data_IF_641773039807
#
_entry.id   IF_641773039807
#
_cell.length_a   1.000
_cell.length_b   1.000
_cell.length_c   1.000
_cell.angle_alpha   90.00
_cell.angle_beta   90.00
_cell.angle_gamma   90.00
#
_symmetry.space_group_name_H-M   'P 1'
#
loop_
_entity.id
_entity.type
_entity.pdbx_description
1 polymer ?
#
# COMPACT_ATOMS: atom_id res chain seq x y z
N UNK A 1 9.59 -4.37 1.16
CA UNK A 1 9.07 -3.95 0.71
C UNK A 1 8.96 -4.95 -1.01
N UNK A 2 8.02 -5.62 -1.77
CA UNK A 2 7.41 -5.85 -2.99
C UNK A 2 6.97 -4.92 -3.38
N UNK A 3 7.25 -5.16 -5.03
CA UNK A 3 6.71 -4.85 -6.31
C UNK A 3 6.15 -5.31 -7.04
N UNK A 4 4.77 -5.76 -7.39
CA UNK A 4 4.87 -6.72 -8.92
C UNK A 4 3.49 -5.44 -9.72
N UNK A 5 3.24 -6.29 -11.09
CA UNK A 5 2.20 -5.96 -11.99
C UNK A 5 1.19 -6.46 -11.99
N UNK A 6 -0.10 -6.00 -11.97
CA UNK A 6 -1.24 -6.58 -12.53
C UNK A 6 -1.43 -6.22 -14.21
N UNK A 7 -1.01 -7.24 -14.59
CA UNK A 7 -1.12 -8.19 -16.10
C UNK A 7 -1.98 -7.17 -16.94
N UNK A 8 -3.16 -6.65 -16.47
CA UNK A 8 -4.40 -6.77 -17.52
C UNK A 8 -4.74 -4.78 -17.12
N UNK A 9 -4.11 -4.40 -15.87
CA UNK A 9 -4.25 -2.78 -15.64
C UNK A 9 -3.23 -1.96 -15.50
N UNK A 10 -1.68 -2.01 -15.91
CA UNK A 10 -0.83 -1.65 -15.99
C UNK A 10 -0.95 -1.01 -14.36
N UNK A 11 -0.96 -1.42 -13.25
CA UNK A 11 -0.92 -0.60 -12.19
C UNK A 11 0.21 -1.49 -11.49
N UNK A 12 1.09 -0.95 -10.84
CA UNK A 12 2.49 -1.08 -9.98
C UNK A 12 1.90 -1.70 -8.81
N UNK A 13 2.01 -2.72 -7.96
CA UNK A 13 1.48 -3.18 -6.61
C UNK A 13 2.54 -3.06 -6.01
N UNK A 14 2.64 -2.15 -4.38
CA UNK A 14 3.90 -2.09 -3.47
C UNK A 14 2.86 -2.38 -2.26
N UNK A 15 3.96 -2.91 -1.64
CA UNK A 15 3.54 -3.72 -0.86
C UNK A 15 4.58 -3.90 0.69
N UNK A 16 4.63 -2.67 1.46
CA UNK A 16 5.63 -2.57 2.34
C UNK A 16 5.49 -3.39 3.25
N UNK A 17 6.26 -4.16 3.61
CA UNK A 17 6.34 -5.44 4.81
C UNK A 17 6.34 -4.84 5.80
N UNK A 18 5.28 -5.22 6.49
CA UNK A 18 4.57 -5.11 7.97
C UNK A 18 3.89 -3.66 7.95
N UNK A 19 4.82 -2.55 8.28
CA UNK A 19 4.30 -1.25 8.44
C UNK A 19 4.64 -0.64 7.16
N UNK A 20 3.75 0.82 6.92
CA UNK A 20 4.41 1.17 5.60
C UNK A 20 5.74 2.50 6.23
N UNK A 21 5.98 2.81 7.26
CA UNK A 21 7.08 3.27 8.02
C UNK A 21 8.07 3.50 7.39
N UNK A 22 8.52 2.70 5.94
CA UNK A 22 9.78 3.31 5.36
C UNK A 22 9.04 3.55 4.09
N UNK A 23 7.92 3.99 3.80
CA UNK A 23 7.72 3.75 2.77
C UNK A 23 7.12 6.01 2.72
N UNK A 24 8.18 6.41 2.15
CA UNK A 24 8.15 7.87 2.71
C UNK A 24 7.78 8.78 1.39
N UNK A 25 7.50 10.13 1.37
CA UNK A 25 6.80 10.97 0.16
C UNK A 25 8.04 10.68 -0.59
N UNK A 26 9.13 10.65 -0.21
CA UNK A 26 10.61 10.91 -1.42
C UNK A 26 10.48 9.56 -1.73
N UNK A 27 9.85 8.67 -1.41
CA UNK A 27 10.07 6.82 -2.20
C UNK A 27 9.36 6.81 -3.12
N UNK A 28 7.50 7.39 -2.54
CA UNK A 28 6.43 7.86 -3.40
C UNK A 28 6.97 7.99 -4.71
N UNK A 29 7.64 9.62 -5.01
CA UNK A 29 7.77 10.42 -5.80
C UNK A 29 8.92 9.64 -6.77
N UNK A 30 10.20 8.65 -6.21
CA UNK A 30 11.02 7.80 -6.61
C UNK A 30 9.96 7.04 -7.71
N UNK A 31 9.17 6.04 -6.85
CA UNK A 31 8.00 5.27 -7.97
C UNK A 31 7.54 5.91 -9.14
N UNK A 32 6.73 7.30 -8.65
CA UNK A 32 5.91 7.74 -10.07
C UNK A 32 6.87 7.62 -11.02
N UNK A 33 8.35 8.63 -10.76
CA UNK A 33 9.42 8.96 -12.12
C UNK A 33 9.46 8.06 -12.45
N UNK A 34 9.85 6.67 -11.93
CA UNK A 34 10.58 5.53 -12.84
C UNK A 34 9.40 4.77 -13.25
N UNK A 35 8.65 4.63 -13.34
CA UNK A 35 7.08 3.75 -13.35
C UNK A 35 6.20 3.97 -14.41
N UNK A 36 6.10 5.78 -13.96
CA UNK A 36 5.16 6.36 -14.76
C UNK A 36 5.09 6.10 -16.15
N UNK A 37 6.54 5.33 -16.52
CA UNK A 37 5.88 5.65 -18.25
C UNK A 37 5.87 4.17 -18.96
N UNK A 38 5.80 3.41 -17.89
CA UNK A 38 5.01 1.74 -18.16
C UNK A 38 3.98 2.04 -17.19
N UNK A 39 3.64 2.16 -16.02
CA UNK A 39 2.55 1.91 -15.41
C UNK A 39 1.56 3.06 -15.30
N UNK A 40 0.32 2.94 -15.50
CA UNK A 40 -0.63 4.46 -14.86
C UNK A 40 -1.11 4.44 -13.90
N UNK A 41 -0.95 3.40 -12.64
CA UNK A 41 -1.03 3.54 -11.56
C UNK A 41 0.20 2.99 -10.42
N UNK A 42 -0.52 3.59 -9.48
CA UNK A 42 0.52 2.73 -8.18
C UNK A 42 -0.86 2.32 -7.19
N UNK A 43 -0.29 1.06 -6.83
CA UNK A 43 -2.09 0.62 -5.50
C UNK A 43 -0.35 0.22 -4.67
N UNK A 44 -0.94 0.69 -3.29
CA UNK A 44 -0.20 -0.04 -2.22
C UNK A 44 -0.93 -0.65 -1.38
N UNK A 45 -1.00 -1.60 -0.47
CA UNK A 45 -1.14 -2.19 0.55
C UNK A 45 -0.67 -1.80 1.98
N UNK A 46 -1.70 -1.79 3.07
CA UNK A 46 -1.20 -1.32 4.41
C UNK A 46 -1.91 -2.08 5.53
N UNK A 47 -1.76 -2.38 6.66
CA UNK A 47 -2.93 -2.65 7.61
C UNK A 47 -3.64 -1.54 7.92
N UNK A 48 -5.33 -1.95 8.50
CA UNK A 48 -5.80 -0.68 8.78
C UNK A 48 -5.37 0.05 9.76
N UNK A 49 -4.39 0.97 9.97
CA UNK A 49 -4.15 2.34 10.51
C UNK A 49 -4.26 3.34 10.29
N UNK A 50 -5.36 4.31 11.06
CA UNK A 50 -5.83 5.24 10.35
C UNK A 50 -4.57 6.25 10.29
N UNK A 51 -3.48 6.57 10.64
CA UNK A 51 -2.32 7.24 10.65
C UNK A 51 -1.74 6.85 9.18
N UNK A 52 -1.37 5.75 8.57
CA UNK A 52 -0.83 5.45 7.94
C UNK A 52 -1.73 5.60 6.51
N UNK A 53 -3.27 5.30 6.58
CA UNK A 53 -4.34 5.62 5.73
C UNK A 53 -3.84 7.19 5.57
N UNK A 54 -4.09 8.04 6.52
CA UNK A 54 -4.27 8.93 6.21
C UNK A 54 -2.57 9.52 5.79
N UNK A 55 -2.01 9.13 5.82
CA UNK A 55 -0.62 9.77 5.30
C UNK A 55 -0.65 9.21 4.00
N UNK A 56 -1.16 8.33 3.27
CA UNK A 56 -1.23 7.54 1.54
C UNK A 56 -2.37 8.41 1.44
N UNK A 57 -3.70 9.11 1.60
CA UNK A 57 -4.42 9.71 1.06
C UNK A 57 -3.86 11.28 0.78
N UNK A 58 -2.72 11.62 1.88
CA UNK A 58 -2.10 13.12 2.19
C UNK A 58 -1.05 13.01 0.72
N UNK A 59 -0.88 11.98 0.36
CA UNK A 59 0.12 11.88 -1.03
C UNK A 59 -0.71 11.31 -2.47
N UNK A 60 -1.74 12.03 -1.88
CA UNK A 60 -2.59 11.63 -3.16
C UNK A 60 -3.32 10.46 -3.57
N UNK A 61 -2.87 8.91 -2.49
CA UNK A 61 -4.08 7.78 -2.93
C UNK A 61 -5.58 8.43 -2.33
N UNK A 62 -6.10 7.20 -2.86
CA UNK A 62 -7.62 7.13 -2.54
C UNK A 62 -7.30 5.78 -2.27
N UNK A 63 -9.06 5.03 -1.39
CA UNK A 63 -9.07 4.13 -0.79
C UNK A 63 -9.84 3.15 -1.88
N UNK A 64 -8.84 2.01 -2.33
CA UNK A 64 -9.28 1.16 -3.68
C UNK A 64 -10.25 0.00 -3.14
N UNK A 65 -9.66 -1.05 -2.53
CA UNK A 65 -10.56 -1.96 -1.78
C UNK A 65 -9.89 -2.61 -0.46
N UNK A 66 -10.49 -3.41 0.27
CA UNK A 66 -9.67 -3.80 1.58
C UNK A 66 -10.07 -5.45 1.32
N UNK A 67 -9.26 -5.88 2.06
CA UNK A 67 -9.12 -7.72 2.10
C UNK A 67 -9.19 -8.05 3.41
N UNK A 68 -10.59 -8.66 3.94
CA UNK A 68 -11.00 -8.66 5.28
C UNK A 68 -10.32 -9.91 5.47
N UNK A 69 -9.40 -9.58 7.62
CA UNK A 69 -9.09 -10.84 8.00
C UNK A 69 -7.88 -10.88 7.53
N UNK A 70 -7.02 -10.29 6.38
CA UNK A 70 -5.74 -10.88 5.59
C UNK A 70 -4.65 -11.14 6.70
N UNK A 71 -4.69 -10.04 7.63
CA UNK A 71 -3.36 -10.33 8.91
C UNK A 71 -3.62 -11.62 9.64
N UNK A 72 -5.23 -12.13 9.56
CA UNK A 72 -5.41 -13.30 10.75
C UNK A 72 -5.12 -13.90 9.78
N UNK A 73 -5.48 -14.30 8.39
CA UNK A 73 -5.42 -15.44 7.66
C UNK A 73 -4.53 -15.73 7.28
N UNK A 74 -3.13 -14.72 6.98
CA UNK A 74 -1.43 -14.75 6.57
C UNK A 74 -0.67 -15.17 7.25
N UNK A 75 -1.22 -14.96 8.87
CA UNK A 75 -0.02 -15.24 9.94
C UNK A 75 -0.26 -15.87 10.70
N UNK A 76 0.64 -16.78 11.52
CA UNK A 76 0.11 -17.05 12.51
C UNK A 76 0.17 -17.22 14.39
N UNK A 77 0.66 -15.32 13.96
CA UNK A 77 0.55 -14.53 15.11
C UNK A 77 0.00 -13.12 14.86
N UNK A 78 -0.04 -12.38 16.22
CA UNK A 78 -0.96 -10.95 16.11
C UNK A 78 0.61 -10.14 15.46
N UNK A 79 -0.24 -9.23 14.63
CA UNK A 79 0.43 -8.15 14.04
C UNK A 79 0.46 -7.33 14.62
N UNK A 80 0.74 -6.74 15.38
CA UNK A 80 0.82 -4.66 16.16
C UNK A 80 1.45 -3.97 15.15
N UNK A 81 0.27 -3.22 14.98
CA UNK A 81 1.30 -1.56 14.80
C UNK A 81 0.45 -0.70 15.22
N UNK A 82 1.56 0.51 15.79
CA UNK A 82 0.50 1.46 16.63
C UNK A 82 -0.46 1.50 17.87
N UNK A 83 0.08 0.32 18.67
CA UNK A 83 -1.00 -0.57 19.54
C UNK A 83 -1.92 -1.36 18.97
N UNK A 84 -2.13 -1.21 17.73
CA UNK A 84 -3.51 -1.73 17.62
C UNK A 84 -3.05 -3.15 16.51
N UNK A 85 -4.31 -4.33 17.13
CA UNK A 85 -3.65 -5.39 15.87
C UNK A 85 -4.23 -5.72 14.79
N UNK A 86 -3.38 -5.50 13.45
CA UNK A 86 -3.85 -5.50 12.10
C UNK A 86 -4.71 -6.57 11.93
N UNK A 87 -5.97 -6.19 11.52
CA UNK A 87 -6.56 -7.17 11.03
C UNK A 87 -7.16 -7.50 9.44
N UNK A 88 -7.43 -6.61 8.91
CA UNK A 88 -7.89 -6.13 7.52
C UNK A 88 -6.09 -5.39 7.02
N UNK A 89 -6.04 -5.79 5.24
CA UNK A 89 -5.24 -5.37 4.46
C UNK A 89 -6.28 -4.03 3.58
N UNK A 90 -5.68 -2.97 3.80
CA UNK A 90 -6.23 -1.80 2.99
C UNK A 90 -5.74 -1.62 2.07
N UNK A 91 -6.00 -1.50 0.46
CA UNK A 91 -5.44 -0.95 -0.55
C UNK A 91 -5.98 0.42 -1.18
N UNK A 92 -4.55 1.11 -1.30
CA UNK A 92 -4.99 2.46 -1.75
C UNK A 92 -4.47 2.45 -2.88
N UNK A 93 -4.75 3.85 -4.00
CA UNK A 93 -4.48 3.71 -5.65
C UNK A 93 -3.93 5.33 -5.63
N UNK A 94 -2.96 5.42 -6.41
CA UNK A 94 -3.02 6.56 -7.24
C UNK A 94 -2.52 6.72 -8.76
N UNK A 95 -3.00 7.39 -9.66
CA UNK A 95 -2.88 7.79 -10.85
C UNK A 95 -1.52 8.15 -11.11
N UNK A 96 -0.61 7.33 -11.62
CA UNK A 96 0.53 8.07 -11.55
C UNK A 96 1.48 8.11 -13.25
N UNK A 97 0.22 7.82 -14.08
CA UNK A 97 1.01 7.67 -15.72
C UNK A 97 -0.31 8.74 -16.47
#
# INVERSE_FOLDING_TARGET
MRARDFWNSRTLSVEPRFQGRGFGKALISFIERNYRSSHNALQVGTGDVPSTVDFYKHCGFALSHRVANFFIDNYDHAIIEDGRQLIDMVYLQKRIG
#
